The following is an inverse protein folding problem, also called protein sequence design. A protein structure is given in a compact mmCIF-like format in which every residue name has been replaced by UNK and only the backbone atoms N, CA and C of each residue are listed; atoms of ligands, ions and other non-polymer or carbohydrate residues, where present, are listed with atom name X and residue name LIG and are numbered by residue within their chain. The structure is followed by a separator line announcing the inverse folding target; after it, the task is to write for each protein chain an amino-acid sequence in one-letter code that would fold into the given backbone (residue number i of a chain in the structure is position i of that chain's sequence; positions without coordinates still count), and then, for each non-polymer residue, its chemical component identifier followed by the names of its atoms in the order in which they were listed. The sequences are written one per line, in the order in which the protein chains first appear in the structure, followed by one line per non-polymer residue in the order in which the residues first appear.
data_IF_290579805682
#
_entry.id   IF_290579805682
#
_cell.length_a   1.000
_cell.length_b   1.000
_cell.length_c   1.000
_cell.angle_alpha   90.00
_cell.angle_beta   90.00
_cell.angle_gamma   90.00
#
_symmetry.space_group_name_H-M   'P 1'
#
loop_
_entity.id
_entity.type
_entity.pdbx_description
1 polymer ?
#
# COMPACT_ATOMS: atom_id res chain seq x y z
N UNK A 1 -8.65 1.70 -11.68
CA UNK A 1 -7.22 1.85 -10.82
C UNK A 1 -6.41 3.10 -11.27
N UNK A 2 -6.49 4.25 -9.70
CA UNK A 2 -5.38 5.08 -10.19
C UNK A 2 -4.42 5.39 -11.07
N UNK A 3 -4.41 6.13 -12.09
CA UNK A 3 -2.99 6.38 -12.55
C UNK A 3 -1.66 6.72 -11.38
N UNK A 4 -1.79 6.94 -11.10
CA UNK A 4 -0.62 7.50 -10.11
C UNK A 4 -0.92 7.16 -8.81
N UNK A 5 0.05 7.25 -7.62
CA UNK A 5 0.02 7.48 -6.05
C UNK A 5 -0.77 8.15 -5.77
N UNK A 6 -1.32 8.32 -4.05
CA UNK A 6 -1.83 9.43 -3.59
C UNK A 6 -0.69 10.36 -3.75
N UNK A 7 -1.05 11.45 -3.58
CA UNK A 7 -0.02 12.77 -3.60
C UNK A 7 1.08 12.50 -4.65
N UNK A 8 0.97 11.99 -5.61
CA UNK A 8 1.90 12.08 -6.76
C UNK A 8 1.10 12.76 -8.44
N UNK A 9 1.80 13.59 -8.69
CA UNK A 9 1.22 13.90 -9.76
C UNK A 9 1.16 13.14 -11.00
N UNK A 10 2.21 12.19 -11.28
CA UNK A 10 2.57 11.52 -12.42
C UNK A 10 2.77 9.73 -12.22
N UNK A 11 3.18 9.29 -12.55
CA UNK A 11 3.23 7.45 -12.21
C UNK A 11 4.60 6.82 -11.81
N UNK A 12 5.44 8.03 -12.45
CA UNK A 12 6.65 7.53 -11.61
C UNK A 12 6.98 7.71 -10.09
N UNK A 13 6.36 9.02 -9.71
CA UNK A 13 6.67 9.35 -8.62
C UNK A 13 5.97 8.04 -7.53
N UNK A 14 6.22 8.39 -6.27
CA UNK A 14 6.20 7.25 -5.11
C UNK A 14 4.98 7.68 -3.84
N UNK A 15 4.58 9.18 -4.66
CA UNK A 15 3.49 9.54 -3.71
C UNK A 15 3.80 9.97 -2.05
N UNK A 16 2.92 10.16 -1.53
CA UNK A 16 2.71 10.24 0.15
C UNK A 16 2.29 8.73 0.63
N UNK A 17 3.31 8.62 1.92
CA UNK A 17 3.36 7.62 2.73
C UNK A 17 1.87 7.89 3.83
N UNK A 18 1.32 6.42 4.16
CA UNK A 18 0.18 6.66 5.06
C UNK A 18 0.12 5.33 6.04
N UNK A 19 0.37 5.55 7.47
CA UNK A 19 0.17 4.73 8.38
C UNK A 19 -1.56 4.28 8.06
N UNK A 20 -1.50 3.31 8.49
CA UNK A 20 -3.07 2.35 8.55
C UNK A 20 -4.25 2.57 9.29
N UNK A 21 -5.15 3.42 8.67
CA UNK A 21 -6.46 4.62 8.80
C UNK A 21 -6.32 5.77 9.24
N UNK A 22 -4.81 6.25 8.91
CA UNK A 22 -4.11 7.71 8.95
C UNK A 22 -4.68 8.32 7.65
N UNK A 23 -5.11 9.76 7.60
CA UNK A 23 -5.21 10.55 6.54
C UNK A 23 -4.63 11.54 5.96
N UNK A 24 -3.67 12.06 6.83
CA UNK A 24 -2.47 12.51 7.13
C UNK A 24 -1.15 12.05 6.57
N UNK A 25 0.00 12.46 5.60
CA UNK A 25 0.90 11.63 5.33
C UNK A 25 2.04 11.23 6.76
N UNK A 26 2.16 10.36 6.48
CA UNK A 26 3.42 10.12 7.26
C UNK A 26 4.79 9.71 7.31
N UNK A 27 5.48 10.55 7.58
CA UNK A 27 7.46 9.95 6.90
C UNK A 27 8.28 9.75 8.53
N UNK A 28 7.82 9.41 9.25
CA UNK A 28 8.71 8.93 10.41
C UNK A 28 8.39 7.30 10.49
N UNK A 29 7.38 6.52 10.29
CA UNK A 29 7.02 5.62 10.61
C UNK A 29 6.97 4.61 11.21
N UNK A 30 7.00 5.53 12.68
CA UNK A 30 7.43 5.52 14.19
C UNK A 30 5.81 4.79 15.19
N UNK A 31 6.35 3.59 15.49
CA UNK A 31 5.09 3.60 16.32
C UNK A 31 4.60 4.05 17.89
N UNK A 32 5.09 5.14 17.98
CA UNK A 32 4.82 6.10 19.37
C UNK A 32 4.06 7.20 18.87
N UNK A 33 4.32 7.28 17.58
CA UNK A 33 3.45 8.62 16.62
C UNK A 33 2.52 8.15 15.79
N UNK A 34 2.18 6.73 16.30
CA UNK A 34 1.09 6.50 15.60
C UNK A 34 -0.23 6.38 16.09
N UNK A 35 -1.24 7.07 15.58
CA UNK A 35 -2.75 7.46 16.44
C UNK A 35 -3.42 6.61 16.73
N UNK A 36 -3.23 5.68 16.50
CA UNK A 36 -4.27 4.28 17.13
C UNK A 36 -2.78 3.54 18.19
N UNK A 37 -2.23 3.80 18.30
CA UNK A 37 -1.22 2.88 19.53
C UNK A 37 -1.55 3.54 21.09
N UNK A 38 -1.75 2.76 22.03
CA UNK A 38 -2.13 3.24 23.07
C UNK A 38 -0.65 2.89 24.13
N UNK A 39 -0.07 3.76 24.32
CA UNK A 39 1.31 3.57 24.77
C UNK A 39 1.35 3.17 26.18
N UNK A 40 0.79 3.12 26.86
CA UNK A 40 0.52 2.48 28.10
C UNK A 40 -0.34 1.24 28.48
N UNK A 41 -1.27 0.45 27.52
CA UNK A 41 -1.21 -0.71 27.40
C UNK A 41 -0.61 -1.30 26.23
N UNK A 42 0.52 -0.73 25.39
CA UNK A 42 1.11 -1.35 24.64
C UNK A 42 0.31 -2.08 23.44
N UNK A 43 -1.07 -1.82 22.94
CA UNK A 43 -1.76 -2.45 22.04
C UNK A 43 -2.31 -1.34 21.10
N UNK A 44 -2.94 -1.83 20.08
CA UNK A 44 -3.66 -1.05 18.82
C UNK A 44 -4.25 -0.67 19.07
N UNK A 45 -5.44 0.26 19.00
CA UNK A 45 -6.46 0.64 18.88
C UNK A 45 -7.56 -0.07 17.85
N UNK A 46 -8.51 -0.24 17.74
CA UNK A 46 -9.66 -1.00 17.01
C UNK A 46 -10.32 -0.01 15.96
N UNK A 47 -9.74 0.10 14.58
CA UNK A 47 -10.58 0.75 13.95
C UNK A 47 -11.46 0.54 12.79
N UNK A 48 -11.47 -1.32 13.21
CA UNK A 48 -12.39 -1.93 11.95
C UNK A 48 -11.55 -2.65 11.11
N UNK A 49 -12.18 -3.77 10.68
CA UNK A 49 -11.49 -4.77 9.90
C UNK A 49 -11.35 -4.26 8.29
N UNK A 50 -12.24 -3.68 8.00
CA UNK A 50 -12.34 -2.84 6.78
C UNK A 50 -12.85 -1.48 6.81
N UNK A 51 -11.83 -0.37 6.44
CA UNK A 51 -11.80 1.02 6.85
C UNK A 51 -11.82 1.50 4.88
N UNK A 52 -12.21 1.01 4.34
CA UNK A 52 -12.47 1.17 2.35
C UNK A 52 -13.52 2.09 2.68
N UNK A 53 -13.46 3.01 2.10
CA UNK A 53 -14.60 4.43 2.04
C UNK A 53 -15.35 5.09 3.73
N UNK A 54 -14.39 4.90 4.50
CA UNK A 54 -14.48 5.45 5.83
C UNK A 54 -13.79 6.55 5.86
N UNK A 55 -13.86 6.97 7.20
CA UNK A 55 -13.31 8.64 7.94
C UNK A 55 -12.02 7.98 8.39
N UNK A 56 -11.36 6.61 7.90
CA UNK A 56 -10.18 6.15 8.35
C UNK A 56 -9.38 5.71 7.03
N UNK A 57 -10.40 6.22 5.63
CA UNK A 57 -9.46 5.98 4.30
C UNK A 57 -9.43 7.57 3.49
N UNK A 58 -8.10 7.38 3.58
CA UNK A 58 -7.49 8.22 2.85
C UNK A 58 -7.58 9.02 1.48
N UNK A 59 -7.81 7.84 0.55
CA UNK A 59 -7.78 8.24 -0.48
C UNK A 59 -9.80 8.56 -1.15
N UNK A 60 -10.81 7.77 0.21
CA UNK A 60 -11.86 8.62 0.24
C UNK A 60 -12.01 10.25 0.43
N UNK A 61 -11.17 10.43 1.34
CA UNK A 61 -11.39 11.72 2.32
C UNK A 61 -10.79 12.84 1.12
N UNK A 62 -9.31 12.21 0.42
CA UNK A 62 -8.61 13.14 -0.04
C UNK A 62 -9.30 13.60 -1.44
N UNK A 63 -9.09 12.34 -2.01
CA UNK A 63 -9.86 12.63 -3.68
C UNK A 63 -11.42 12.41 -3.96
N UNK A 64 -12.11 12.44 -2.58
CA UNK A 64 -13.93 12.80 -2.77
C UNK A 64 -14.25 11.64 -3.16
N UNK A 65 -15.77 11.56 -3.23
CA UNK A 65 -16.95 10.76 -3.46
C UNK A 65 -16.42 9.71 -4.94
N UNK A 66 -16.22 8.60 -4.74
CA UNK A 66 -16.18 7.10 -5.68
C UNK A 66 -14.45 6.97 -5.53
N UNK A 67 -14.01 7.36 -5.08
CA UNK A 67 -12.08 7.27 -4.71
C UNK A 67 -12.41 6.44 -3.40
N UNK A 68 -11.53 5.41 -3.46
CA UNK A 68 -11.45 4.84 -2.06
C UNK A 68 -10.27 3.69 -2.46
N UNK A 69 -9.49 3.26 -0.98
CA UNK A 69 -8.78 2.15 -1.18
C UNK A 69 -9.11 0.87 -1.80
N UNK A 70 -8.46 -0.15 -2.54
CA UNK A 70 -8.52 -0.93 -2.74
C UNK A 70 -8.86 -2.17 -1.74
N UNK A 71 -9.72 -3.27 -2.40
CA UNK A 71 -9.93 -4.28 -2.01
C UNK A 71 -9.01 -5.59 -1.83
N UNK A 72 -9.22 -6.31 -1.11
CA UNK A 72 -8.27 -7.42 -1.05
C UNK A 72 -8.91 -8.43 -2.47
N UNK A 73 -9.63 -8.43 -2.61
CA UNK A 73 -10.33 -9.31 -3.93
C UNK A 73 -9.93 -8.31 -5.31
N UNK A 74 -9.71 -7.10 -4.88
CA UNK A 74 -9.15 -6.32 -6.60
C UNK A 74 -7.98 -6.55 -6.42
N UNK A 75 -7.31 -6.54 -5.34
CA UNK A 75 -5.86 -6.93 -5.52
C UNK A 75 -5.36 -8.42 -5.82
N UNK A 76 -6.06 -9.07 -5.33
CA UNK A 76 -6.09 -10.67 -6.10
C UNK A 76 -6.73 -10.76 -7.32
N UNK A 77 -7.46 -9.91 -7.96
CA UNK A 77 -7.52 -10.07 -9.32
C UNK A 77 -6.84 -9.57 -10.36
N UNK A 78 -6.32 -8.42 -9.53
CA UNK A 78 -5.04 -7.84 -10.26
C UNK A 78 -3.70 -9.08 -10.32
N UNK A 79 -3.57 -9.95 -9.22
CA UNK A 79 -2.84 -10.94 -9.19
C UNK A 79 -3.02 -11.94 -10.07
N UNK A 80 -4.04 -12.49 -10.19
CA UNK A 80 -4.86 -13.13 -10.76
C UNK A 80 -4.68 -13.51 -12.71
N UNK A 81 -5.28 -12.10 -13.06
CA UNK A 81 -5.54 -11.55 -14.14
C UNK A 81 -4.97 -11.14 -15.06
N UNK A 82 -3.90 -9.87 -14.51
CA UNK A 82 -2.54 -9.31 -15.34
C UNK A 82 -1.57 -10.10 -15.30
N UNK A 83 -0.98 -9.35 -16.14
CA UNK A 83 0.55 -9.72 -16.30
C UNK A 83 1.45 -8.27 -15.92
N UNK A 84 1.99 -9.23 -14.53
CA UNK A 84 3.10 -8.22 -14.16
C UNK A 84 4.69 -8.38 -14.30
N UNK A 85 5.27 -7.20 -14.87
CA UNK A 85 6.53 -6.97 -15.22
C UNK A 85 7.51 -5.98 -14.99
N UNK A 86 8.50 -6.29 -14.83
CA UNK A 86 9.09 -5.16 -13.89
C UNK A 86 9.66 -4.05 -15.22
N UNK A 87 9.71 -3.04 -14.85
CA UNK A 87 9.77 -1.73 -15.48
C UNK A 87 11.47 -0.98 -14.80
N UNK A 88 12.25 -0.71 -16.05
CA UNK A 88 13.06 0.53 -15.26
C UNK A 88 13.17 1.66 -16.51
N UNK A 89 12.70 2.67 -15.60
CA UNK A 89 12.60 3.94 -16.45
C UNK A 89 14.17 4.17 -17.12
N UNK A 90 14.40 4.67 -18.24
CA UNK A 90 15.47 4.79 -18.97
C UNK A 90 16.06 6.05 -18.44
N UNK A 91 15.54 6.75 -18.11
CA UNK A 91 16.16 8.49 -18.48
C UNK A 91 16.02 8.83 -16.40
N UNK A 92 15.38 8.52 -15.87
CA UNK A 92 15.34 8.76 -13.95
C UNK A 92 15.85 7.51 -13.67
N UNK A 93 15.93 6.19 -14.17
CA UNK A 93 16.29 5.09 -13.12
C UNK A 93 15.05 4.03 -12.48
N UNK A 94 14.17 4.91 -12.37
CA UNK A 94 12.62 4.33 -11.37
C UNK A 94 12.61 3.07 -11.31
N UNK A 95 12.72 2.04 -10.95
CA UNK A 95 12.08 1.28 -10.85
C UNK A 95 10.67 0.68 -10.25
N UNK A 96 10.35 -0.03 -10.60
CA UNK A 96 8.57 -0.40 -10.92
C UNK A 96 8.13 -1.69 -11.83
N UNK A 97 6.88 -1.64 -11.33
CA UNK A 97 6.18 -2.44 -12.16
C UNK A 97 5.13 -2.35 -13.04
N UNK A 98 5.07 -2.84 -14.52
CA UNK A 98 4.14 -2.62 -15.59
C UNK A 98 3.22 -3.91 -15.29
N UNK A 99 1.70 -3.38 -14.94
CA UNK A 99 0.83 -4.42 -14.72
C UNK A 99 -0.23 -4.11 -15.68
N UNK A 100 -0.16 -5.48 -16.34
CA UNK A 100 -0.95 -4.82 -17.89
C UNK A 100 -2.39 -5.68 -17.89
N UNK A 101 -3.40 -5.65 -17.83
CA UNK A 101 -4.81 -6.37 -18.17
C UNK A 101 -5.01 -6.78 -19.81
N UNK A 102 -5.70 -8.20 -19.97
CA UNK A 102 -6.08 -8.68 -21.29
C UNK A 102 -6.62 -7.81 -22.18
N UNK A 103 -7.48 -6.57 -21.24
CA UNK A 103 -8.26 -5.22 -22.55
C UNK A 103 -7.44 -4.33 -22.95
N UNK A 104 -5.88 -4.63 -22.74
CA UNK A 104 -4.63 -3.85 -23.19
C UNK A 104 -4.72 -2.58 -22.20
N UNK A 105 -4.90 -2.35 -21.43
CA UNK A 105 -5.05 -1.30 -20.26
C UNK A 105 -3.65 -1.78 -19.40
N UNK A 106 -2.72 -0.54 -19.06
CA UNK A 106 -2.01 -1.28 -18.42
C UNK A 106 -1.64 -0.01 -16.87
N UNK A 107 -1.34 -0.35 -15.94
CA UNK A 107 -0.69 0.23 -14.52
C UNK A 107 0.67 0.44 -14.42
N UNK A 108 1.96 1.38 -14.36
CA UNK A 108 3.10 1.49 -13.69
C UNK A 108 2.49 1.74 -12.00
N UNK A 109 3.35 1.13 -11.41
CA UNK A 109 3.31 0.87 -10.04
C UNK A 109 4.89 1.02 -9.32
N UNK A 110 5.62 2.25 -9.16
CA UNK A 110 6.88 2.83 -8.34
C UNK A 110 7.44 2.05 -7.28
N UNK A 111 8.31 1.20 -7.45
CA UNK A 111 9.57 0.72 -6.05
C UNK A 111 9.17 1.69 -4.96
N UNK A 112 7.95 2.17 -4.84
CA UNK A 112 8.05 3.07 -3.17
C UNK A 112 8.58 2.50 -1.82
N UNK A 113 8.31 1.36 -1.47
CA UNK A 113 8.93 0.80 -0.61
C UNK A 113 8.03 1.28 0.65
N UNK A 114 8.36 1.37 1.69
CA UNK A 114 7.82 2.08 2.93
C UNK A 114 8.44 2.76 3.81
N UNK A 115 8.05 3.33 4.80
CA UNK A 115 8.76 3.88 5.80
C UNK A 115 8.58 3.61 6.92
N UNK A 116 9.79 3.05 7.85
CA UNK A 116 9.58 2.70 9.32
C UNK A 116 10.71 3.47 10.03
N UNK A 117 10.58 3.70 11.27
CA UNK A 117 11.05 4.37 12.26
C UNK A 117 12.14 5.67 11.86
N UNK A 118 11.62 6.17 10.50
CA UNK A 118 12.38 7.65 10.05
C UNK A 118 13.06 6.85 8.53
N UNK A 119 12.92 5.95 8.29
CA UNK A 119 13.78 5.28 7.58
C UNK A 119 13.07 4.48 6.02
N UNK A 120 13.63 5.15 4.80
CA UNK A 120 12.82 4.91 3.97
C UNK A 120 13.61 3.60 2.88
N UNK A 121 12.94 2.69 2.72
CA UNK A 121 12.99 1.38 2.19
C UNK A 121 12.69 1.68 0.34
N UNK A 122 12.38 2.61 0.20
CA UNK A 122 12.50 3.17 -1.22
C UNK A 122 13.52 2.79 -1.98
N UNK A 123 14.64 2.98 -1.87
CA UNK A 123 16.24 3.10 -2.21
C UNK A 123 17.03 1.78 -1.61
N UNK A 124 16.69 0.90 -1.13
CA UNK A 124 17.48 -0.49 -1.63
C UNK A 124 18.01 -0.59 -2.94
N UNK A 125 19.70 -0.38 -3.19
CA UNK A 125 19.93 -0.02 -4.89
C UNK A 125 19.38 -1.81 -5.18
N UNK A 126 19.35 -3.01 -4.54
CA UNK A 126 19.14 -4.32 -5.35
C UNK A 126 17.81 -4.71 -5.17
N UNK A 127 16.79 -4.54 -4.41
CA UNK A 127 15.56 -4.98 -4.29
C UNK A 127 14.43 -3.86 -4.85
N UNK A 128 13.80 -4.73 -5.75
CA UNK A 128 12.47 -3.84 -5.63
C UNK A 128 11.32 -4.90 -5.19
N UNK A 129 10.82 -3.47 -4.66
CA UNK A 129 9.86 -4.06 -3.17
C UNK A 129 8.71 -2.59 -3.79
N UNK A 130 7.92 -3.26 -3.63
CA UNK A 130 6.53 -2.38 -3.95
C UNK A 130 5.20 -2.49 -3.21
N UNK A 131 4.97 -1.52 -1.88
CA UNK A 131 3.83 -2.15 -0.96
C UNK A 131 2.43 -1.00 -1.67
N UNK A 132 1.55 -1.76 -1.53
CA UNK A 132 0.54 -1.06 -2.20
C UNK A 132 -0.50 -1.07 -0.72
N UNK A 133 -1.39 -0.01 -0.15
CA UNK A 133 -2.20 -0.56 1.19
C UNK A 133 -2.95 -0.57 1.04
N UNK A 134 -3.89 -1.90 1.25
CA UNK A 134 -4.56 -2.60 1.07
C UNK A 134 -5.16 -3.20 2.36
N UNK A 135 -6.82 -3.52 2.54
CA UNK A 135 -7.44 -3.89 3.39
C UNK A 135 -7.57 -5.32 4.18
N UNK A 136 -7.38 -5.63 4.78
CA UNK A 136 -8.42 -6.84 5.69
C UNK A 136 -7.20 -7.56 6.61
N UNK A 137 -7.74 -7.37 8.08
CA UNK A 137 -7.44 -7.85 8.99
C UNK A 137 -7.53 -9.38 8.42
N UNK A 138 -6.45 -10.39 8.93
CA UNK A 138 -6.49 -11.85 8.34
C UNK A 138 -7.76 -12.23 9.21
N UNK A 139 -8.92 -12.56 8.49
CA UNK A 139 -9.63 -13.46 9.16
C UNK A 139 -8.93 -14.93 9.30
N UNK A 140 -8.87 -15.60 10.78
CA UNK A 140 -8.56 -16.28 11.23
C UNK A 140 -7.86 -16.36 12.39
N UNK A 141 -7.24 -14.99 12.96
CA UNK A 141 -6.93 -15.09 14.21
C UNK A 141 -7.86 -14.30 14.94
N UNK A 142 -8.35 -15.25 16.02
CA UNK A 142 -9.68 -14.72 16.62
C UNK A 142 -9.07 -14.34 18.00
N UNK A 143 -7.69 -13.84 18.01
CA UNK A 143 -7.43 -13.23 19.23
C UNK A 143 -7.23 -11.87 19.00
N UNK A 144 -7.46 -10.96 19.87
CA UNK A 144 -7.56 -9.65 20.15
C UNK A 144 -6.28 -9.11 20.25
N UNK A 145 -4.77 -10.13 19.95
CA UNK A 145 -3.71 -9.98 20.20
C UNK A 145 -3.10 -9.55 18.71
N UNK A 146 -3.47 -9.66 17.57
CA UNK A 146 -3.21 -9.59 16.34
C UNK A 146 -3.79 -7.91 15.60
N UNK A 147 -4.45 -6.87 16.15
CA UNK A 147 -4.61 -5.81 15.81
C UNK A 147 -3.41 -4.74 15.04
N UNK A 148 -2.16 -5.82 15.33
CA UNK A 148 -1.03 -4.97 15.23
C UNK A 148 -0.77 -4.98 13.62
N UNK A 149 -1.42 -5.66 12.97
CA UNK A 149 -1.19 -6.32 11.33
C UNK A 149 -2.30 -5.79 10.54
N UNK A 150 -1.88 -5.64 9.34
CA UNK A 150 -2.79 -5.53 7.87
C UNK A 150 -2.04 -6.65 6.84
N UNK A 151 -2.91 -6.16 5.64
CA UNK A 151 -2.48 -7.13 4.53
C UNK A 151 -2.04 -6.12 3.36
N UNK A 152 -1.16 -6.40 2.59
CA UNK A 152 -0.53 -5.46 1.26
C UNK A 152 -0.17 -6.09 0.54
N UNK A 153 -0.21 -5.58 -0.97
CA UNK A 153 0.22 -6.47 -2.18
C UNK A 153 1.93 -5.99 -2.23
N UNK A 154 2.57 -7.36 -2.12
CA UNK A 154 3.90 -7.28 -2.33
C UNK A 154 4.07 -7.50 -3.19
N UNK A 155 4.63 -7.01 -4.33
CA UNK A 155 5.79 -6.95 -5.37
C UNK A 155 7.17 -7.15 -5.58
N UNK A 156 7.64 -7.88 -5.35
CA UNK A 156 9.87 -7.73 -5.49
C UNK A 156 10.24 -9.02 -6.16
N UNK A 157 11.21 -8.49 -6.45
CA UNK A 157 12.37 -9.10 -7.12
C UNK A 157 13.77 -8.14 -6.48
N UNK A 158 13.96 -9.45 -5.60
CA UNK A 158 14.94 -9.99 -4.97
C UNK A 158 15.87 -11.70 -5.20
N UNK A 159 17.56 -11.19 -5.96
CA UNK A 159 18.47 -11.63 -6.47
C UNK A 159 17.70 -12.96 -7.68
N UNK A 160 16.88 -12.04 -8.59
CA UNK A 160 16.10 -13.26 -9.24
C UNK A 160 15.19 -13.67 -9.07
N UNK A 161 14.67 -13.83 -7.79
CA UNK A 161 13.34 -14.55 -7.31
C UNK A 161 12.73 -12.95 -7.66
N UNK A 162 11.31 -13.42 -8.07
CA UNK A 162 10.23 -12.53 -8.34
C UNK A 162 8.89 -13.58 -7.00
N UNK A 163 8.78 -11.92 -6.38
CA UNK A 163 7.38 -12.54 -5.42
C UNK A 163 6.29 -11.72 -6.02
N UNK A 164 5.53 -12.18 -5.84
CA UNK A 164 3.77 -11.28 -6.26
C UNK A 164 2.66 -11.91 -5.33
N UNK A 165 2.45 -11.03 -4.05
CA UNK A 165 1.43 -12.35 -3.09
C UNK A 165 1.04 -10.64 -2.17
N UNK A 166 0.43 -11.20 -1.81
CA UNK A 166 -0.67 -10.48 -0.44
C UNK A 166 0.23 -10.95 0.57
N UNK A 167 0.71 -9.98 1.75
CA UNK A 167 2.03 -10.22 2.62
C UNK A 167 1.19 -9.33 3.80
N UNK A 168 1.37 -9.78 5.00
CA UNK A 168 1.46 -8.96 6.36
C UNK A 168 2.01 -8.05 6.47
N UNK A 169 1.56 -6.65 6.87
CA UNK A 169 2.86 -5.34 7.08
C UNK A 169 2.17 -4.63 8.44
N UNK A 170 2.73 -4.13 8.92
CA UNK A 170 2.32 -3.79 10.69
C UNK A 170 1.95 -2.34 10.21
N UNK A 171 0.55 -1.59 11.19
CA UNK A 171 -0.07 -0.51 11.03
C UNK A 171 0.73 1.14 11.38
N UNK A 172 1.69 0.83 11.96
CA UNK A 172 2.25 2.19 12.22
C UNK A 172 3.88 2.20 10.72
N UNK A 173 3.84 0.59 10.25
CA UNK A 173 4.62 1.35 8.86
C UNK A 173 3.83 2.17 7.74
N UNK A 174 4.23 3.01 7.32
CA UNK A 174 3.78 4.16 6.36
C UNK A 174 4.08 3.27 4.63
N UNK A 175 3.06 2.83 4.24
CA UNK A 175 3.02 2.80 3.18
C UNK A 175 2.59 3.84 1.70
N UNK A 176 2.91 3.64 0.84
CA UNK A 176 2.11 4.60 -0.39
C UNK A 176 0.67 3.88 -0.69
N UNK A 177 0.05 4.87 -0.98
CA UNK A 177 -1.26 4.48 -1.48
C UNK A 177 -2.13 4.12 -2.58
N UNK A 178 -2.19 3.14 -3.57
CA UNK A 178 -2.61 3.06 -4.78
C UNK A 178 -4.50 3.08 -4.62
N UNK A 179 -4.97 4.49 -5.02
CA UNK A 179 -6.44 4.64 -4.92
C UNK A 179 -6.92 3.47 -6.20
N UNK A 180 -8.36 3.25 -6.03
CA UNK A 180 -9.07 2.85 -6.98
C UNK A 180 -10.47 3.36 -6.61
N UNK A 181 -11.61 3.75 -8.21
CA UNK A 181 -12.34 4.72 -8.59
C UNK A 181 -13.61 3.99 -9.01
N UNK A 182 -14.70 3.71 -7.72
CA UNK A 182 -15.73 2.57 -7.86
C UNK A 182 -17.18 3.48 -7.94
N UNK A 183 -17.56 4.19 -9.39
CA UNK A 183 -18.64 4.67 -8.95
C UNK A 183 -20.05 3.93 -8.92
N UNK A 184 -20.26 4.57 -7.99
CA UNK A 184 -21.64 3.67 -7.20
C UNK A 184 -22.50 4.36 -8.05
#
# INVERSE_FOLDING_TARGET
WSCCNLGADIPDEFGDYYQWGCVEPNLTGDKFEYPYYEKFTNSYVDIGENICGTEYDAATLLLGEGWRLPTKDEIQELLDKCIIETYHHPENKMRGFVVKSENGNSIYLPSAGCISSGHSSAYVENSMSMVILYLEIPSGTGDKENLEFFNYLLLHIFDGTKKQEVSLGVKHIAYPIRPVYDPK
#
